data_IF_213074841314
#
_entry.id   IF_213074841314
#
_cell.length_a   1.000
_cell.length_b   1.000
_cell.length_c   1.000
_cell.angle_alpha   90.00
_cell.angle_beta   90.00
_cell.angle_gamma   90.00
#
_symmetry.space_group_name_H-M   'P 1'
#
loop_
_entity.id
_entity.type
_entity.pdbx_description
1 polymer ?
#
# COMPACT_ATOMS: atom_id res chain seq x y z
N UNK A 1 -9.04 -78.18 40.82
CA UNK A 1 -10.46 -78.60 40.09
C UNK A 1 -10.34 -78.74 38.51
N UNK A 2 -10.11 -79.78 37.73
CA UNK A 2 -10.36 -79.89 36.57
C UNK A 2 -9.47 -79.16 35.23
N UNK A 3 -8.99 -80.13 34.36
CA UNK A 3 -9.35 -80.95 33.34
C UNK A 3 -9.59 -79.28 32.06
N UNK A 4 -9.04 -79.61 31.07
CA UNK A 4 -8.27 -80.20 30.38
C UNK A 4 -7.71 -79.59 29.21
N UNK A 5 -6.17 -80.03 28.76
CA UNK A 5 -5.69 -81.12 27.72
C UNK A 5 -6.52 -80.25 26.27
N UNK A 6 -5.76 -80.35 25.17
CA UNK A 6 -4.29 -80.87 24.58
C UNK A 6 -4.54 -81.95 23.90
N UNK A 7 -4.42 -81.85 22.71
CA UNK A 7 -3.96 -82.64 21.34
C UNK A 7 -4.43 -81.88 20.11
N UNK A 8 -3.51 -81.74 19.09
CA UNK A 8 -2.22 -83.14 18.25
C UNK A 8 -1.61 -82.80 17.20
N UNK A 9 -0.25 -82.29 17.23
CA UNK A 9 0.48 -83.48 16.57
C UNK A 9 0.93 -83.10 15.19
N UNK A 10 2.31 -83.87 14.96
CA UNK A 10 2.83 -84.37 13.87
C UNK A 10 3.39 -83.22 13.21
N UNK A 11 4.78 -82.86 12.82
CA UNK A 11 5.72 -83.39 12.85
C UNK A 11 5.91 -85.01 11.59
N UNK A 12 6.83 -84.49 10.65
CA UNK A 12 8.05 -84.58 10.92
C UNK A 12 8.86 -83.95 9.73
N UNK A 13 10.41 -83.38 8.84
CA UNK A 13 11.40 -84.66 9.50
C UNK A 13 12.55 -83.95 9.17
N UNK A 14 13.36 -84.27 9.59
CA UNK A 14 14.63 -83.43 9.64
C UNK A 14 15.38 -84.11 8.20
N UNK A 15 15.93 -83.76 6.91
CA UNK A 15 17.57 -84.26 6.67
C UNK A 15 18.45 -82.99 6.39
N UNK A 16 19.53 -83.47 7.24
CA UNK A 16 21.00 -82.68 7.22
C UNK A 16 21.68 -83.31 5.79
N UNK A 17 22.78 -82.71 5.64
CA UNK A 17 23.25 -82.91 4.08
C UNK A 17 23.91 -81.55 3.97
N UNK A 18 24.99 -81.62 4.36
CA UNK A 18 26.33 -80.70 4.45
C UNK A 18 26.97 -80.44 3.25
N UNK A 19 26.98 -78.81 3.02
CA UNK A 19 28.79 -78.68 1.90
C UNK A 19 28.45 -77.73 0.98
N UNK A 20 29.00 -76.49 1.53
CA UNK A 20 29.93 -76.07 0.70
C UNK A 20 30.00 -74.87 -0.48
N UNK A 21 30.27 -73.72 -0.24
CA UNK A 21 30.89 -72.43 -0.76
C UNK A 21 29.86 -71.48 -2.25
N UNK A 22 29.73 -70.55 -2.08
CA UNK A 22 29.81 -68.93 -2.06
C UNK A 22 29.19 -68.48 -3.11
N UNK A 23 27.93 -67.91 -3.42
CA UNK A 23 28.05 -66.95 -4.20
C UNK A 23 27.21 -65.58 -3.57
N UNK A 24 27.79 -64.25 -3.90
CA UNK A 24 26.82 -63.62 -4.31
C UNK A 24 25.66 -62.90 -3.21
N UNK A 25 26.26 -61.93 -2.36
CA UNK A 25 25.14 -61.14 -1.55
C UNK A 25 24.46 -60.14 -2.84
N UNK A 26 23.52 -60.20 -3.31
CA UNK A 26 22.22 -58.72 -3.99
C UNK A 26 20.99 -58.86 -3.38
N UNK A 27 21.59 -58.07 -2.47
CA UNK A 27 19.79 -57.18 -1.96
C UNK A 27 19.45 -56.61 -2.95
N UNK A 28 18.59 -56.61 -3.33
CA UNK A 28 17.37 -56.11 -4.22
C UNK A 28 16.74 -54.72 -3.18
N UNK A 29 17.07 -53.81 -2.88
CA UNK A 29 16.75 -52.46 -1.97
C UNK A 29 16.37 -51.45 -3.76
N UNK A 30 14.05 -51.78 -3.73
CA UNK A 30 13.51 -51.44 -4.03
C UNK A 30 13.69 -49.95 -3.09
N UNK A 31 14.54 -49.08 -4.33
CA UNK A 31 14.09 -47.42 -3.59
C UNK A 31 13.02 -47.21 -4.28
N UNK A 32 11.82 -46.86 -3.38
CA UNK A 32 10.56 -45.86 -3.86
C UNK A 32 11.35 -44.71 -3.55
N UNK A 33 11.47 -43.47 -4.47
CA UNK A 33 12.01 -42.62 -5.03
C UNK A 33 10.19 -41.99 -4.71
N UNK A 34 9.78 -41.51 -3.73
CA UNK A 34 8.98 -40.68 -3.10
C UNK A 34 8.92 -39.58 -4.02
N UNK A 35 8.42 -39.71 -5.27
CA UNK A 35 8.25 -38.42 -5.96
C UNK A 35 7.69 -36.92 -5.46
N UNK A 36 8.62 -36.12 -4.69
CA UNK A 36 7.56 -35.05 -4.29
C UNK A 36 7.23 -34.46 -5.46
N UNK A 37 6.21 -34.07 -5.32
CA UNK A 37 5.20 -33.01 -6.51
C UNK A 37 5.99 -32.18 -6.52
N UNK A 38 6.21 -31.16 -7.75
CA UNK A 38 7.10 -30.39 -7.96
C UNK A 38 6.00 -29.19 -7.08
N UNK A 39 6.79 -28.44 -6.21
CA UNK A 39 6.12 -27.31 -5.92
C UNK A 39 5.96 -26.67 -6.93
N UNK A 40 4.98 -26.07 -7.40
CA UNK A 40 4.64 -25.05 -8.00
C UNK A 40 4.83 -23.86 -8.38
N UNK A 41 6.14 -23.99 -8.64
CA UNK A 41 7.00 -22.71 -8.69
C UNK A 41 6.27 -21.67 -9.36
N UNK A 42 5.79 -20.63 -8.52
CA UNK A 42 4.46 -19.23 -9.49
C UNK A 42 5.28 -18.85 -10.68
N UNK A 43 4.29 -18.86 -11.30
CA UNK A 43 4.81 -18.34 -12.74
C UNK A 43 5.25 -17.27 -12.63
N UNK A 44 5.71 -16.36 -12.20
CA UNK A 44 6.70 -15.40 -11.64
C UNK A 44 7.05 -14.55 -13.40
N UNK A 45 6.19 -13.38 -14.09
CA UNK A 45 6.06 -12.67 -15.40
C UNK A 45 6.22 -10.92 -14.63
N UNK A 46 7.51 -10.08 -15.45
CA UNK A 46 7.75 -8.74 -15.58
C UNK A 46 7.17 -8.49 -17.19
N UNK A 47 6.09 -7.28 -16.85
CA UNK A 47 5.64 -6.67 -17.52
C UNK A 47 5.82 -5.67 -17.58
N UNK A 48 6.52 -4.70 -18.96
CA UNK A 48 6.40 -3.28 -19.35
C UNK A 48 6.02 -2.81 -20.10
N UNK A 49 5.49 -1.85 -19.99
CA UNK A 49 4.83 -0.83 -21.27
C UNK A 49 4.69 0.83 -20.63
N UNK A 50 5.20 1.29 -21.95
CA UNK A 50 5.29 2.49 -21.70
C UNK A 50 4.71 3.55 -23.24
N UNK A 51 4.07 4.73 -22.55
CA UNK A 51 3.53 5.62 -23.93
C UNK A 51 3.91 7.29 -23.74
N UNK A 52 4.36 7.46 -25.00
CA UNK A 52 4.85 9.23 -25.19
C UNK A 52 3.55 9.89 -25.43
N UNK A 53 3.89 11.34 -24.91
CA UNK A 53 2.69 12.17 -24.88
C UNK A 53 2.36 12.51 -26.81
N UNK A 54 1.56 12.83 -27.47
CA UNK A 54 0.87 12.67 -28.56
C UNK A 54 0.08 14.16 -28.43
N UNK A 55 -0.04 14.90 -27.40
CA UNK A 55 -0.71 16.51 -27.59
C UNK A 55 -1.53 16.65 -26.80
N UNK A 56 -1.90 15.25 -25.26
CA UNK A 56 -2.74 15.35 -24.43
C UNK A 56 -2.94 16.49 -23.50
N UNK A 57 -4.30 17.07 -23.24
CA UNK A 57 -4.29 18.33 -22.41
C UNK A 57 -4.53 18.09 -21.44
N UNK A 58 -5.35 16.96 -20.61
CA UNK A 58 -5.29 16.24 -19.49
C UNK A 58 -5.86 14.73 -19.42
N UNK A 59 -5.12 14.40 -18.74
CA UNK A 59 -5.30 12.76 -18.32
C UNK A 59 -5.44 12.39 -16.84
N UNK A 60 -6.81 11.34 -17.18
CA UNK A 60 -6.81 10.62 -16.20
C UNK A 60 -6.41 9.25 -15.93
N UNK A 61 -6.34 9.52 -14.16
CA UNK A 61 -5.64 8.09 -14.04
C UNK A 61 -6.10 7.32 -13.13
N UNK A 62 -6.37 5.67 -13.51
CA UNK A 62 -6.71 5.07 -12.76
C UNK A 62 -6.09 3.70 -12.29
N UNK A 63 -5.47 3.51 -10.81
CA UNK A 63 -4.57 2.45 -10.92
C UNK A 63 -5.22 1.87 -9.58
N UNK A 64 -5.38 -0.21 -10.04
CA UNK A 64 -5.59 -0.77 -9.36
C UNK A 64 -4.76 -1.94 -8.95
N UNK A 65 -4.30 -1.85 -7.33
CA UNK A 65 -3.44 -2.91 -7.13
C UNK A 65 -3.42 -3.23 -5.78
N UNK A 66 -3.72 -4.74 -5.74
CA UNK A 66 -3.69 -5.34 -4.50
C UNK A 66 -2.58 -5.95 -3.96
N UNK A 67 -1.57 -5.86 -3.55
CA UNK A 67 -0.83 -6.84 -2.69
C UNK A 67 0.64 -6.61 -3.63
N UNK A 68 1.32 -6.26 -2.43
CA UNK A 68 3.00 -6.35 -2.61
C UNK A 68 3.84 -4.77 -2.73
N UNK A 69 4.85 -4.24 -3.36
CA UNK A 69 5.28 -3.16 -3.44
C UNK A 69 4.56 -2.37 -4.60
N UNK A 70 4.43 -1.32 -4.06
CA UNK A 70 3.70 -0.01 -5.47
C UNK A 70 4.89 1.31 -5.35
N UNK A 71 5.09 1.74 -6.78
CA UNK A 71 5.75 3.00 -6.17
C UNK A 71 5.14 3.78 -7.30
N UNK A 72 5.48 5.30 -7.46
CA UNK A 72 4.90 6.16 -8.30
C UNK A 72 5.80 7.45 -7.83
N UNK A 73 6.37 7.74 -9.53
CA UNK A 73 7.03 8.72 -9.48
C UNK A 73 6.96 9.88 -10.87
N UNK A 74 7.18 11.48 -10.64
CA UNK A 74 7.50 11.64 -12.16
C UNK A 74 8.26 11.38 -12.40
N UNK A 75 7.41 11.07 -14.43
CA UNK A 75 8.17 10.36 -15.42
C UNK A 75 9.32 11.55 -16.29
N UNK A 76 10.28 11.24 -17.17
CA UNK A 76 10.75 12.13 -17.90
C UNK A 76 9.95 12.70 -18.72
N UNK A 77 10.16 14.02 -19.30
CA UNK A 77 9.63 14.89 -20.29
C UNK A 77 9.06 13.92 -21.22
N UNK A 78 8.05 14.30 -22.15
CA UNK A 78 7.30 13.45 -23.32
C UNK A 78 7.13 12.14 -22.87
N UNK A 79 7.17 11.59 -21.93
CA UNK A 79 5.77 10.52 -21.88
C UNK A 79 4.98 10.52 -21.10
N UNK A 80 3.96 10.14 -21.53
CA UNK A 80 2.81 10.00 -21.14
C UNK A 80 3.06 9.03 -19.95
N UNK A 81 3.30 7.98 -19.69
CA UNK A 81 3.26 6.94 -18.53
C UNK A 81 4.22 6.13 -19.00
N UNK A 82 5.34 5.51 -18.49
CA UNK A 82 6.04 3.99 -18.12
C UNK A 82 5.74 3.33 -17.04
N UNK A 83 5.65 2.21 -16.76
CA UNK A 83 5.62 1.22 -16.11
C UNK A 83 6.02 0.16 -15.93
N UNK A 84 6.68 -0.51 -14.88
CA UNK A 84 7.33 -2.03 -14.48
C UNK A 84 6.20 -2.80 -14.16
N UNK A 85 6.10 -3.54 -14.11
CA UNK A 85 5.10 -4.67 -13.24
C UNK A 85 5.44 -5.97 -12.76
N UNK A 86 5.97 -6.54 -11.91
CA UNK A 86 6.69 -7.86 -11.58
C UNK A 86 5.33 -8.48 -10.86
N UNK A 87 4.32 -9.77 -11.52
CA UNK A 87 3.05 -10.41 -11.39
C UNK A 87 3.20 -12.07 -11.47
N UNK A 88 1.73 -12.40 -10.55
CA UNK A 88 2.00 -13.67 -10.48
C UNK A 88 1.39 -14.41 -11.75
N UNK A 89 1.21 -15.02 -12.90
CA UNK A 89 0.68 -15.07 -14.23
C UNK A 89 -0.03 -15.63 -14.16
N UNK A 90 -0.40 -16.64 -13.05
CA UNK A 90 -1.24 -17.61 -12.56
C UNK A 90 -2.45 -17.47 -11.42
N UNK A 91 -2.40 -15.76 -11.01
CA UNK A 91 -3.64 -15.44 -10.52
C UNK A 91 -3.93 -14.00 -10.84
N UNK A 92 -3.06 -13.03 -11.83
CA UNK A 92 -3.59 -11.72 -12.14
C UNK A 92 -3.06 -12.11 -14.19
N UNK A 93 -3.79 -10.91 -14.20
CA UNK A 93 -4.12 -10.38 -15.40
C UNK A 93 -3.60 -8.81 -15.50
N UNK A 94 -2.01 -8.33 -15.92
CA UNK A 94 -2.25 -6.92 -15.81
C UNK A 94 -3.42 -6.24 -16.85
N UNK A 95 -3.65 -5.17 -16.42
CA UNK A 95 -4.33 -4.12 -17.02
C UNK A 95 -3.46 -2.83 -17.58
N UNK A 96 -3.71 -2.46 -18.94
CA UNK A 96 -2.91 -1.55 -19.44
C UNK A 96 -3.83 -0.83 -20.55
N UNK A 97 -5.11 -0.47 -20.13
CA UNK A 97 -6.04 0.71 -21.23
C UNK A 97 -5.59 2.00 -20.86
N UNK A 98 -5.65 2.30 -22.57
CA UNK A 98 -5.63 3.58 -22.49
C UNK A 98 -6.54 4.47 -23.63
N UNK A 99 -7.60 5.39 -23.38
CA UNK A 99 -8.49 5.86 -24.00
C UNK A 99 -8.02 6.93 -24.72
N UNK A 100 -8.07 7.59 -25.87
CA UNK A 100 -7.45 8.79 -26.69
C UNK A 100 -8.37 9.65 -26.65
N UNK A 101 -9.36 8.97 -26.72
CA UNK A 101 -10.87 10.28 -26.64
C UNK A 101 -11.39 10.87 -25.73
N UNK A 102 -11.39 9.66 -24.02
CA UNK A 102 -11.51 10.34 -23.11
C UNK A 102 -10.28 11.29 -22.41
N UNK A 103 -8.93 10.63 -22.61
CA UNK A 103 -7.58 11.12 -22.19
C UNK A 103 -7.72 9.95 -20.76
N UNK A 104 -8.28 8.40 -20.34
CA UNK A 104 -8.55 8.10 -19.43
C UNK A 104 -7.18 7.08 -19.81
N UNK A 105 -6.65 6.70 -18.85
CA UNK A 105 -5.55 5.65 -18.50
C UNK A 105 -5.83 4.69 -17.01
N UNK A 106 -6.24 3.21 -17.61
CA UNK A 106 -6.21 2.52 -16.60
C UNK A 106 -5.18 1.40 -16.06
N UNK A 107 -4.30 1.78 -14.88
CA UNK A 107 -3.20 0.30 -15.27
C UNK A 107 -3.30 -0.30 -13.43
N UNK A 108 -3.32 -1.35 -13.61
CA UNK A 108 -3.44 -2.50 -12.58
C UNK A 108 -3.41 -4.15 -13.37
N UNK A 109 -3.83 -4.64 -12.28
CA UNK A 109 -4.21 -6.07 -12.00
C UNK A 109 -5.56 -6.02 -12.21
N UNK A 110 -6.04 -7.59 -12.96
CA UNK A 110 -7.26 -8.47 -12.66
C UNK A 110 -7.09 -9.67 -11.95
N UNK A 111 -7.48 -10.16 -10.92
CA UNK A 111 -8.00 -11.77 -10.49
C UNK A 111 -8.33 -12.31 -12.06
N UNK A 112 -7.99 -13.69 -12.64
CA UNK A 112 -8.38 -14.01 -13.34
C UNK A 112 -8.95 -15.35 -13.23
N UNK A 113 -9.74 -15.54 -11.87
CA UNK A 113 -10.53 -16.28 -11.34
C UNK A 113 -11.96 -15.98 -10.86
N UNK A 114 -12.09 -14.29 -11.42
CA UNK A 114 -13.53 -13.90 -11.55
C UNK A 114 -14.54 -14.14 -10.42
N UNK A 115 -14.09 -13.32 -9.02
CA UNK A 115 -14.98 -12.44 -8.33
C UNK A 115 -14.09 -12.44 -7.25
N UNK A 116 -14.32 -11.15 -6.22
CA UNK A 116 -13.29 -10.89 -5.37
C UNK A 116 -12.46 -11.91 -4.65
N UNK A 117 -11.37 -11.86 -5.24
CA UNK A 117 -9.94 -12.67 -4.50
C UNK A 117 -9.69 -12.39 -2.86
N UNK A 118 -10.45 -12.88 -2.27
CA UNK A 118 -9.87 -12.42 -0.93
C UNK A 118 -8.74 -12.91 -0.66
N UNK A 119 -7.82 -11.91 -0.67
CA UNK A 119 -6.09 -12.32 -0.48
C UNK A 119 -5.92 -12.64 0.77
N UNK A 120 -6.28 -13.85 0.68
CA UNK A 120 -5.63 -14.80 1.89
C UNK A 120 -4.48 -14.59 2.70
N UNK A 121 -4.01 -13.44 3.57
CA UNK A 121 -3.08 -13.12 4.14
C UNK A 121 -2.09 -14.33 4.82
N UNK A 122 -2.56 -15.48 4.29
CA UNK A 122 -1.70 -16.28 5.58
C UNK A 122 -1.13 -17.20 4.91
N UNK A 123 -0.61 -17.24 3.72
CA UNK A 123 0.01 -18.02 2.59
C UNK A 123 1.40 -17.69 2.93
N UNK A 124 1.89 -17.95 3.99
CA UNK A 124 3.34 -18.14 4.66
C UNK A 124 4.73 -19.01 3.55
N UNK A 125 4.37 -19.49 2.40
CA UNK A 125 5.22 -19.60 1.41
C UNK A 125 5.47 -18.99 0.25
N UNK A 126 6.07 -17.76 0.21
CA UNK A 126 6.18 -16.64 -0.60
C UNK A 126 7.92 -17.15 -0.51
N UNK A 127 8.42 -17.93 -1.29
CA UNK A 127 9.70 -18.25 -1.53
C UNK A 127 9.78 -16.98 -2.81
N UNK A 128 10.25 -15.88 -2.53
CA UNK A 128 10.85 -14.91 -3.45
C UNK A 128 10.37 -13.64 -3.29
N UNK A 129 11.22 -12.72 -3.65
CA UNK A 129 10.36 -11.40 -3.87
C UNK A 129 8.80 -11.00 -3.87
N UNK A 130 8.55 -10.33 -3.15
CA UNK A 130 6.59 -9.73 -3.49
C UNK A 130 6.51 -8.70 -4.76
N UNK A 131 5.52 -9.22 -5.27
CA UNK A 131 5.13 -8.59 -7.01
C UNK A 131 5.29 -6.79 -6.73
N UNK A 132 5.96 -6.35 -7.30
CA UNK A 132 6.40 -5.03 -7.45
C UNK A 132 5.47 -4.08 -8.75
N UNK A 133 4.65 -2.77 -8.50
CA UNK A 133 4.48 -2.24 -9.76
C UNK A 133 4.82 -0.90 -9.55
N UNK A 134 5.81 -0.56 -10.49
CA UNK A 134 6.65 0.89 -10.79
C UNK A 134 5.66 1.68 -11.61
N UNK A 135 5.69 2.63 -11.69
CA UNK A 135 5.26 3.73 -12.18
C UNK A 135 5.42 5.12 -12.46
N UNK A 136 5.78 5.57 -13.78
CA UNK A 136 6.20 6.81 -13.80
C UNK A 136 4.83 7.44 -14.85
N UNK A 137 4.35 9.02 -14.10
CA UNK A 137 3.69 9.73 -14.77
C UNK A 137 3.82 11.19 -15.56
N UNK A 138 3.44 11.47 -16.50
CA UNK A 138 3.91 12.29 -17.13
C UNK A 138 4.17 13.85 -15.87
N UNK A 139 4.97 14.54 -15.65
CA UNK A 139 4.63 15.81 -15.36
C UNK A 139 3.84 16.95 -15.47
N UNK A 140 4.31 16.93 -17.14
CA UNK A 140 3.85 18.02 -18.44
C UNK A 140 2.41 18.10 -18.57
N UNK A 141 1.86 17.21 -17.80
CA UNK A 141 -0.01 16.89 -18.36
C UNK A 141 -0.76 17.41 -17.34
N UNK A 142 -1.66 17.89 -17.23
CA UNK A 142 -2.65 18.18 -16.32
C UNK A 142 -2.88 17.04 -15.38
N UNK A 143 -2.74 16.23 -14.43
CA UNK A 143 -3.34 14.63 -14.21
C UNK A 143 -4.61 14.47 -12.88
N UNK A 144 -5.52 13.96 -13.39
CA UNK A 144 -6.62 13.65 -12.03
C UNK A 144 -5.77 12.27 -12.02
N UNK A 145 -5.86 11.95 -10.42
CA UNK A 145 -5.21 10.64 -10.13
C UNK A 145 -5.96 9.70 -9.29
N UNK A 146 -6.05 8.70 -9.41
CA UNK A 146 -7.21 7.84 -8.74
C UNK A 146 -5.93 6.16 -8.58
N UNK A 147 -5.44 6.37 -7.15
CA UNK A 147 -4.99 4.79 -6.67
C UNK A 147 -5.80 4.30 -5.54
N UNK A 148 -6.04 3.13 -6.10
CA UNK A 148 -6.53 1.79 -5.01
C UNK A 148 -5.84 0.57 -5.32
N UNK A 149 -5.73 0.87 -3.95
CA UNK A 149 -4.49 0.55 -3.13
C UNK A 149 -4.43 -0.87 -1.56
N UNK A 150 -4.18 -1.77 -2.14
CA UNK A 150 -4.80 -3.32 -1.40
C UNK A 150 -3.92 -3.66 -0.31
N UNK A 151 -3.19 -4.46 0.43
CA UNK A 151 -2.37 -4.49 0.97
C UNK A 151 -0.80 -4.65 0.42
N UNK A 152 -0.35 -2.70 0.04
CA UNK A 152 0.89 -2.69 -0.46
C UNK A 152 1.74 -2.07 0.51
N UNK A 153 2.66 -1.89 0.64
CA UNK A 153 3.84 -0.90 1.21
C UNK A 153 3.89 -0.02 -0.59
N UNK A 154 3.61 1.11 -0.28
CA UNK A 154 3.87 2.02 -1.17
C UNK A 154 4.74 3.36 -0.68
N UNK A 155 5.16 3.76 -2.00
CA UNK A 155 5.98 4.42 -1.77
C UNK A 155 6.02 5.65 -3.50
N UNK A 156 4.90 6.51 -2.86
CA UNK A 156 4.08 7.65 -4.12
C UNK A 156 4.64 9.08 -3.60
N UNK A 157 5.84 9.44 -4.74
CA UNK A 157 6.10 10.73 -5.40
C UNK A 157 4.91 11.73 -6.28
N UNK A 158 4.84 13.12 -5.75
CA UNK A 158 3.71 13.20 -6.20
C UNK A 158 4.42 14.96 -6.50
N UNK A 159 5.39 15.61 -5.81
CA UNK A 159 5.90 16.06 -6.07
C UNK A 159 6.30 16.94 -7.99
N UNK A 160 6.24 17.75 -7.90
CA UNK A 160 6.34 18.75 -9.60
C UNK A 160 5.53 18.39 -10.71
N UNK A 161 4.72 17.40 -10.35
CA UNK A 161 3.28 16.82 -11.24
C UNK A 161 2.20 18.08 -11.24
N UNK A 162 1.83 18.09 -12.54
CA UNK A 162 0.55 18.64 -12.78
C UNK A 162 -1.13 18.26 -12.77
N UNK A 163 -0.94 18.06 -10.73
CA UNK A 163 -2.13 17.55 -10.13
C UNK A 163 -3.11 18.20 -9.95
N UNK A 164 -4.38 18.25 -10.41
CA UNK A 164 -5.49 18.34 -10.40
C UNK A 164 -6.23 18.34 -8.88
N UNK A 165 -6.30 16.79 -8.83
CA UNK A 165 -7.02 16.09 -7.81
C UNK A 165 -6.13 14.60 -8.16
N UNK A 166 -5.99 14.09 -5.98
CA UNK A 166 -5.85 12.85 -6.03
C UNK A 166 -7.06 12.27 -5.21
N UNK A 167 -7.05 11.49 -5.38
CA UNK A 167 -7.89 9.80 -4.62
C UNK A 167 -7.03 8.89 -4.46
N UNK A 168 -6.56 8.90 -3.04
CA UNK A 168 -5.84 8.20 -2.61
C UNK A 168 -6.61 7.28 -1.55
N UNK A 169 -6.83 5.81 -1.77
CA UNK A 169 -7.21 4.79 -1.06
C UNK A 169 -6.15 3.43 -0.72
N UNK A 170 -6.01 3.37 0.43
CA UNK A 170 -4.95 2.22 1.10
C UNK A 170 -5.78 1.12 1.73
N UNK A 171 -5.75 -0.01 2.20
CA UNK A 171 -6.00 -1.15 2.50
C UNK A 171 -5.49 -0.87 4.45
N UNK A 172 -4.26 -2.00 3.68
CA UNK A 172 -3.64 -2.31 5.53
C UNK A 172 -1.37 -2.34 5.29
N UNK A 173 -1.07 -1.43 5.39
CA UNK A 173 0.52 -0.97 4.76
C UNK A 173 0.52 0.01 5.56
N UNK A 174 1.80 0.16 5.50
CA UNK A 174 3.25 1.26 5.31
C UNK A 174 3.13 1.87 3.81
N UNK A 175 2.81 3.20 4.16
CA UNK A 175 2.95 4.35 2.55
C UNK A 175 3.55 5.37 3.24
N UNK A 176 4.05 5.80 2.06
CA UNK A 176 4.80 7.37 2.12
C UNK A 176 4.58 8.36 0.72
N UNK A 177 3.81 9.45 1.31
CA UNK A 177 3.14 9.67 -0.23
C UNK A 177 3.96 11.23 0.04
N UNK A 178 4.35 11.90 -0.60
CA UNK A 178 5.40 12.72 -0.84
C UNK A 178 5.38 13.80 -1.88
N UNK A 179 5.43 15.35 -1.69
CA UNK A 179 5.47 16.21 -2.41
C UNK A 179 6.18 17.01 -2.41
N UNK A 180 7.70 16.67 -3.22
CA UNK A 180 9.02 17.23 -2.77
C UNK A 180 8.95 18.32 -3.66
N UNK A 181 8.23 18.98 -4.49
CA UNK A 181 8.77 20.46 -5.44
C UNK A 181 6.86 20.51 -5.85
N UNK A 182 6.66 22.45 -5.58
CA UNK A 182 5.20 22.57 -6.13
C UNK A 182 5.14 22.38 -7.31
N UNK A 183 3.59 21.79 -7.11
CA UNK A 183 2.53 21.40 -7.93
C UNK A 183 2.46 22.96 -8.79
N UNK A 184 2.87 22.49 -9.93
CA UNK A 184 3.06 23.76 -11.11
C UNK A 184 1.19 24.28 -11.50
N UNK A 185 0.13 23.76 -11.46
CA UNK A 185 -0.99 23.91 -11.54
C UNK A 185 -2.12 23.90 -10.16
N UNK A 186 -3.43 24.28 -10.16
CA UNK A 186 -3.77 24.73 -8.92
C UNK A 186 -4.45 22.95 -8.53
N UNK A 187 -4.36 22.73 -8.15
CA UNK A 187 -5.01 21.21 -7.11
C UNK A 187 -6.64 21.83 -6.54
N UNK A 188 -7.76 21.02 -6.67
CA UNK A 188 -9.07 21.65 -6.22
C UNK A 188 -8.87 20.24 -5.11
N UNK A 189 -8.77 19.27 -4.76
CA UNK A 189 -9.25 18.17 -3.30
C UNK A 189 -8.10 16.89 -3.80
N UNK A 190 -7.39 16.86 -2.34
CA UNK A 190 -6.77 15.50 -2.13
C UNK A 190 -7.34 14.90 -1.25
N UNK A 191 -7.57 14.06 -1.44
CA UNK A 191 -8.58 12.65 -0.81
C UNK A 191 -8.04 11.64 -0.45
N UNK A 192 -7.61 10.99 0.79
CA UNK A 192 -6.88 9.95 0.91
C UNK A 192 -7.71 9.00 2.17
N UNK A 193 -7.85 8.14 2.20
CA UNK A 193 -8.54 7.15 2.78
C UNK A 193 -7.42 5.66 3.23
N UNK A 194 -6.95 5.49 4.38
CA UNK A 194 -6.17 4.56 5.19
C UNK A 194 -6.75 3.62 6.05
N UNK A 195 -6.86 2.50 5.68
CA UNK A 195 -7.44 1.31 6.53
C UNK A 195 -6.97 1.19 7.86
N UNK A 196 -5.86 0.32 8.06
CA UNK A 196 -4.89 -0.45 9.21
C UNK A 196 -3.70 0.18 9.03
N UNK A 197 -3.43 1.08 8.97
CA UNK A 197 -1.82 1.54 8.20
C UNK A 197 -1.01 2.49 9.02
N UNK A 198 0.39 2.59 8.76
CA UNK A 198 1.29 3.67 9.05
C UNK A 198 1.12 4.48 7.93
N UNK A 199 0.90 5.78 7.94
CA UNK A 199 1.01 6.40 6.72
C UNK A 199 1.84 7.91 6.98
N UNK A 200 2.28 8.04 6.06
CA UNK A 200 3.06 9.37 6.20
C UNK A 200 2.93 10.25 4.91
N UNK A 201 2.68 11.15 5.07
CA UNK A 201 2.52 12.56 4.08
C UNK A 201 2.96 13.47 4.48
N UNK A 202 3.90 13.70 3.24
CA UNK A 202 4.51 15.53 3.26
C UNK A 202 5.11 16.27 2.53
N UNK A 203 4.74 17.37 2.94
CA UNK A 203 5.03 18.77 1.93
C UNK A 203 3.53 18.83 1.10
N UNK A 204 2.65 18.70 1.96
CA UNK A 204 1.33 19.07 1.64
C UNK A 204 0.96 20.17 0.66
N UNK A 205 1.59 21.30 1.57
CA UNK A 205 1.43 22.34 0.85
C UNK A 205 1.97 22.98 -0.65
N UNK A 206 2.89 22.26 -0.94
CA UNK A 206 3.05 21.70 -2.37
C UNK A 206 1.96 21.37 -3.26
N UNK A 207 1.85 20.50 -2.66
CA UNK A 207 0.13 20.13 -3.49
C UNK A 207 -0.77 20.86 -4.47
N UNK A 208 -0.52 22.23 -3.61
CA UNK A 208 -1.68 23.30 -3.91
C UNK A 208 -3.37 23.30 -4.11
N UNK A 209 -3.13 22.19 -2.78
CA UNK A 209 -4.75 22.24 -3.34
C UNK A 209 -5.51 22.82 -2.20
N UNK A 210 -6.99 23.27 -2.58
CA UNK A 210 -7.83 24.28 -1.87
C UNK A 210 -8.25 23.13 -0.58
N UNK A 211 -8.43 22.11 -0.91
CA UNK A 211 -9.11 21.41 -0.05
C UNK A 211 -8.39 19.71 0.40
N UNK A 212 -8.54 19.20 1.69
CA UNK A 212 -7.73 18.14 1.58
C UNK A 212 -8.18 17.77 2.47
N UNK A 213 -8.92 16.15 2.23
CA UNK A 213 -9.77 15.23 3.27
C UNK A 213 -8.54 13.96 3.53
N UNK A 214 -8.76 13.82 5.19
CA UNK A 214 -7.77 12.58 5.07
C UNK A 214 -9.19 11.67 6.18
N UNK A 215 -9.37 10.52 5.96
CA UNK A 215 -10.06 9.60 6.44
C UNK A 215 -8.58 8.25 7.01
N UNK A 216 -8.68 7.89 8.57
CA UNK A 216 -7.94 6.85 8.83
C UNK A 216 -8.65 5.92 9.86
N UNK A 217 -8.63 4.71 9.40
CA UNK A 217 -9.11 3.72 10.63
C UNK A 217 -8.61 3.57 12.16
N UNK A 218 -7.57 3.13 11.58
CA UNK A 218 -6.36 2.18 12.55
C UNK A 218 -5.22 2.66 12.32
N UNK A 219 -4.18 2.89 13.41
CA UNK A 219 -2.41 3.17 13.12
C UNK A 219 -2.52 4.26 13.15
N UNK A 220 -1.07 4.91 12.85
CA UNK A 220 -0.57 6.08 12.99
C UNK A 220 -0.60 7.03 11.95
N UNK A 221 -0.56 7.91 11.94
CA UNK A 221 -0.66 8.80 10.67
C UNK A 221 -0.07 10.03 10.74
N UNK A 222 0.92 10.30 9.96
CA UNK A 222 1.94 11.67 9.95
C UNK A 222 1.25 12.80 9.10
N UNK A 223 0.81 13.88 8.58
CA UNK A 223 0.47 15.09 8.41
C UNK A 223 1.40 16.19 8.27
N UNK A 224 2.33 16.25 7.39
CA UNK A 224 3.43 17.19 7.08
C UNK A 224 2.46 18.40 6.20
N UNK A 225 2.32 19.60 6.52
CA UNK A 225 2.12 20.69 5.90
C UNK A 225 3.26 21.60 5.56
N UNK A 226 4.19 21.52 5.47
CA UNK A 226 5.58 21.71 5.16
C UNK A 226 5.31 22.00 3.38
N UNK A 227 6.54 23.10 2.38
CA UNK A 227 5.61 23.33 1.07
C UNK A 227 6.13 24.84 0.95
N UNK A 228 5.87 24.84 0.09
CA UNK A 228 4.98 26.54 -0.42
C UNK A 228 3.65 26.59 -0.35
N UNK A 229 3.56 27.32 -0.06
CA UNK A 229 2.22 27.82 0.62
C UNK A 229 1.75 29.03 -0.78
N UNK A 230 1.10 28.61 -1.44
CA UNK A 230 0.42 29.56 -2.64
C UNK A 230 -1.03 29.49 -2.24
N UNK A 231 -1.71 29.35 -1.54
CA UNK A 231 -3.00 29.63 -1.20
C UNK A 231 -3.17 28.85 0.39
N UNK A 232 -4.20 29.80 0.56
CA UNK A 232 -5.04 28.87 1.66
C UNK A 232 -5.95 27.68 1.93
N UNK A 233 -5.68 26.78 2.83
CA UNK A 233 -6.10 25.16 2.88
C UNK A 233 -6.76 25.01 3.87
N UNK A 234 -8.48 24.76 3.41
CA UNK A 234 -9.01 23.84 4.07
C UNK A 234 -8.59 21.98 4.02
N UNK A 235 -8.54 21.74 5.83
CA UNK A 235 -8.66 20.24 5.54
C UNK A 235 -9.12 19.70 6.42
N UNK A 236 -9.81 18.72 6.72
CA UNK A 236 -10.78 17.51 7.04
C UNK A 236 -9.52 16.47 7.54
N UNK A 237 -9.91 16.57 8.92
CA UNK A 237 -9.12 14.73 9.25
C UNK A 237 -9.69 13.88 10.13
N UNK A 238 -10.05 12.99 9.72
CA UNK A 238 -10.74 11.62 10.60
C UNK A 238 -10.10 11.02 10.86
N UNK A 239 -9.79 10.66 12.63
CA UNK A 239 -9.04 9.27 12.67
C UNK A 239 -9.86 8.24 13.71
N UNK A 240 -10.15 7.06 13.46
CA UNK A 240 -10.81 6.37 14.12
C UNK A 240 -9.78 5.77 15.66
N UNK A 241 -8.92 5.08 15.42
CA UNK A 241 -7.92 4.48 16.18
C UNK A 241 -6.67 4.66 16.31
N UNK A 242 -5.88 5.70 16.54
CA UNK A 242 -4.57 5.98 16.81
C UNK A 242 -4.03 7.09 16.95
N UNK A 243 -2.72 7.08 16.65
CA UNK A 243 -2.42 8.70 16.59
C UNK A 243 -2.35 9.37 15.31
N UNK A 244 -2.71 11.09 15.54
CA UNK A 244 -2.29 11.84 14.89
C UNK A 244 -1.33 12.76 14.85
N UNK A 245 -0.23 12.40 14.18
CA UNK A 245 0.74 13.66 14.29
C UNK A 245 0.67 14.96 13.31
N UNK A 246 0.64 15.96 13.54
CA UNK A 246 0.30 16.76 12.56
C UNK A 246 2.00 17.72 12.26
N UNK A 247 2.41 18.04 11.17
CA UNK A 247 3.56 19.04 11.30
C UNK A 247 3.06 19.92 10.78
N UNK A 248 3.03 21.41 11.49
CA UNK A 248 2.52 22.51 11.35
C UNK A 248 3.63 23.59 10.80
N UNK A 249 3.47 24.57 9.87
CA UNK A 249 4.22 25.68 9.82
C UNK A 249 4.02 26.64 10.41
N UNK A 250 5.23 27.54 11.32
CA UNK A 250 5.43 28.83 12.34
C UNK A 250 4.78 29.63 11.68
N UNK A 251 4.91 30.14 10.28
CA UNK A 251 4.96 31.04 9.25
C UNK A 251 3.48 31.42 8.55
N UNK A 252 2.72 30.23 8.81
CA UNK A 252 1.14 29.84 8.15
C UNK A 252 0.20 30.05 9.70
N UNK A 253 -1.03 30.87 9.84
CA UNK A 253 -2.02 30.99 10.60
C UNK A 253 -3.11 29.57 10.89
N UNK A 254 -2.80 29.50 11.32
CA UNK A 254 -3.61 27.87 12.27
C UNK A 254 -4.75 28.03 12.57
N UNK A 255 -5.70 27.53 12.35
CA UNK A 255 -7.05 27.43 13.36
C UNK A 255 -7.75 25.57 13.22
N UNK A 256 -7.33 25.19 14.52
CA UNK A 256 -8.38 23.75 14.64
C UNK A 256 -9.59 23.94 15.50
N UNK A 257 -10.84 22.86 14.58
CA UNK A 257 -11.61 22.79 15.75
C UNK A 257 -11.66 21.27 15.44
N UNK A 258 -11.38 20.91 16.71
CA UNK A 258 -10.90 19.49 17.58
C UNK A 258 -12.30 18.87 17.90
N UNK A 259 -12.92 18.07 17.35
CA UNK A 259 -14.00 17.07 17.96
C UNK A 259 -13.29 16.05 18.83
N UNK A 260 -13.10 15.55 19.67
CA UNK A 260 -12.48 14.26 20.31
C UNK A 260 -13.42 13.69 21.17
N UNK A 261 -13.39 12.23 21.59
CA UNK A 261 -14.11 11.33 22.30
C UNK A 261 -12.87 11.21 23.66
N UNK A 262 -12.14 10.05 23.66
CA UNK A 262 -11.00 9.58 24.04
C UNK A 262 -9.85 9.67 23.78
N UNK A 263 -9.67 10.74 22.57
CA UNK A 263 -8.22 11.08 22.21
C UNK A 263 -7.53 12.31 23.29
N UNK A 264 -6.00 12.56 23.57
CA UNK A 264 -5.54 13.28 24.00
C UNK A 264 -5.17 14.49 23.32
N UNK A 265 -5.45 15.27 23.68
CA UNK A 265 -4.73 16.93 22.89
C UNK A 265 -3.98 17.77 23.73
N UNK A 266 -2.34 18.60 23.69
CA UNK A 266 -1.83 19.36 24.21
C UNK A 266 -2.05 20.49 23.19
N UNK A 267 -2.50 21.61 23.85
CA UNK A 267 -2.39 23.06 23.20
C UNK A 267 -1.39 22.85 22.28
N UNK A 268 0.13 22.88 22.36
CA UNK A 268 0.64 22.95 21.74
C UNK A 268 1.25 24.46 21.71
N UNK A 269 1.03 25.31 22.32
CA UNK A 269 1.39 26.75 22.05
C UNK A 269 0.03 27.67 21.41
N UNK A 270 -1.05 26.76 20.97
CA UNK A 270 -2.07 27.40 20.63
C UNK A 270 -2.89 28.55 21.83
N UNK A 271 -3.34 29.47 20.98
CA UNK A 271 -4.42 30.07 21.99
C UNK A 271 -5.79 29.71 22.09
N UNK A 272 -6.51 28.84 23.02
CA UNK A 272 -7.84 28.56 22.98
C UNK A 272 -8.77 29.93 23.45
N UNK A 273 -9.62 29.57 22.05
CA UNK A 273 -10.95 30.90 22.21
C UNK A 273 -12.24 30.27 22.01
N UNK A 274 -13.12 29.83 22.54
CA UNK A 274 -13.46 28.80 22.96
C UNK A 274 -13.42 27.12 22.79
N UNK A 275 -14.07 26.56 21.79
CA UNK A 275 -13.84 25.30 21.36
C UNK A 275 -12.62 25.46 20.24
N UNK A 276 -12.10 26.23 19.82
CA UNK A 276 -10.80 26.61 18.76
C UNK A 276 -10.13 26.88 19.17
N UNK A 277 -8.81 26.37 18.66
CA UNK A 277 -7.19 26.68 19.02
C UNK A 277 -6.85 27.28 17.59
N UNK A 278 -5.71 28.54 18.30
CA UNK A 278 -5.73 29.28 17.08
C UNK A 278 -4.39 29.59 17.30
N UNK A 279 -3.16 29.25 16.42
CA UNK A 279 -1.64 29.91 16.16
C UNK A 279 -1.59 31.42 16.68
N UNK A 280 -0.45 31.59 16.96
CA UNK A 280 -0.52 33.50 17.74
C UNK A 280 -0.31 34.01 16.77
N UNK A 281 0.15 33.75 15.42
CA UNK A 281 -0.14 34.66 14.09
C UNK A 281 -0.90 34.27 13.45
N UNK A 282 -2.36 33.77 13.53
CA UNK A 282 -3.37 33.48 12.59
C UNK A 282 -4.36 34.73 12.11
N UNK A 283 -4.37 35.75 13.28
CA UNK A 283 -4.44 36.89 12.63
C UNK A 283 -3.88 37.77 11.36
N UNK A 284 -2.75 37.75 11.46
CA UNK A 284 -1.29 38.85 10.32
C UNK A 284 -0.75 37.45 9.37
N UNK A 285 -1.47 35.97 9.62
CA UNK A 285 -0.44 35.33 8.61
C UNK A 285 -0.95 35.77 6.99
N UNK A 286 -0.28 35.68 6.20
CA UNK A 286 -0.87 35.53 4.57
C UNK A 286 -1.42 34.84 4.13
N UNK A 287 -0.98 33.35 4.65
CA UNK A 287 -1.96 32.37 4.59
C UNK A 287 -2.58 31.23 5.58
N UNK A 288 -3.90 30.96 5.48
CA UNK A 288 -4.28 30.48 6.61
C UNK A 288 -4.67 28.82 6.11
N UNK A 289 -4.20 28.08 7.35
CA UNK A 289 -4.62 26.53 7.49
C UNK A 289 -6.29 26.26 8.69
N UNK A 290 -7.36 25.93 7.86
CA UNK A 290 -8.13 25.70 8.55
C UNK A 290 -8.50 24.18 8.47
N UNK A 291 -8.32 23.34 10.16
CA UNK A 291 -8.09 22.28 10.16
C UNK A 291 -9.36 21.85 11.09
N UNK A 292 -10.17 21.12 10.60
CA UNK A 292 -11.30 20.18 11.45
C UNK A 292 -10.80 18.99 11.47
N UNK A 293 -11.01 18.48 12.98
CA UNK A 293 -10.21 17.12 12.86
C UNK A 293 -11.31 16.21 14.04
N UNK A 294 -11.30 15.35 13.85
CA UNK A 294 -12.30 14.45 14.31
C UNK A 294 -11.59 13.09 14.65
N UNK A 295 -11.25 12.79 15.85
CA UNK A 295 -10.69 12.11 16.28
C UNK A 295 -10.93 10.99 17.52
N UNK A 296 -11.51 9.71 17.84
CA UNK A 296 -12.16 9.22 18.64
C UNK A 296 -11.82 8.42 19.57
N UNK A 297 -10.46 7.77 19.09
CA UNK A 297 -9.15 7.09 20.65
C UNK A 297 -7.91 7.37 20.14
N UNK A 298 -7.29 7.84 20.87
CA UNK A 298 -5.33 8.18 20.72
C UNK A 298 -5.29 9.19 21.05
N UNK A 299 -4.15 9.59 20.12
CA UNK A 299 -4.21 10.70 20.49
C UNK A 299 -3.65 11.92 18.95
N UNK A 300 -3.90 13.09 19.32
CA UNK A 300 -3.33 14.08 18.36
C UNK A 300 -2.12 15.17 18.96
N UNK A 301 -0.94 14.80 18.52
CA UNK A 301 -0.08 15.62 18.32
C UNK A 301 0.60 16.42 17.41
N UNK A 302 1.07 17.83 17.92
CA UNK A 302 1.27 18.71 16.89
C UNK A 302 3.08 19.11 17.29
N UNK A 303 3.57 19.27 15.94
CA UNK A 303 4.98 19.39 16.06
C UNK A 303 4.87 20.80 15.44
N UNK A 304 5.56 22.29 15.37
CA UNK A 304 5.85 23.30 14.86
C UNK A 304 7.25 22.76 14.01
N UNK A 305 6.91 23.50 12.79
CA UNK A 305 8.20 23.14 11.97
C UNK A 305 8.89 25.00 11.62
N UNK A 306 10.04 24.95 12.36
CA UNK A 306 10.83 26.11 11.77
C UNK A 306 10.86 26.23 10.45
N UNK A 307 11.20 26.81 9.67
CA UNK A 307 11.73 27.12 8.48
C UNK A 307 13.34 26.75 8.26
#
# INVERSE_FOLDING_TARGET
MGHAAGDADRGADEREGLMSRIVGFTLAAAAIAAAAPPASAQAWRTVTSARQTHGERELTVDVQYGVGRFSLAPGPAGTLYRMEMRYDEERFTPVRAYDPASGVLRLGVRGRHGRGARINLGDRRRSGPPPTFDLALSPDIPLSLTLELGAVESDVELGGLALRSLTYRTGASESSVRFSQPNPVACGELAMEAGAAELHVTGIANANCRRVRFQGGVGEVTLDFSGEWRQSMDADVAVSIGSLNLRLPRDVGVVIRLNRFLASFESAGFVKRGRTYYSSNYESARHRLTLDINATIGGVDVAWLNR
#
